data_IF_745918849338
#
_entry.id   IF_745918849338
#
_cell.length_a   1.000
_cell.length_b   1.000
_cell.length_c   1.000
_cell.angle_alpha   90.00
_cell.angle_beta   90.00
_cell.angle_gamma   90.00
#
_symmetry.space_group_name_H-M   'P 1'
#
loop_
_entity.id
_entity.type
_entity.pdbx_description
1 polymer ?
#
# COMPACT_ATOMS: atom_id res chain seq x y z
N UNK A 1 -0.89 15.36 19.79
CA UNK A 1 -0.12 14.09 20.46
C UNK A 1 1.60 14.27 19.98
N UNK A 2 2.58 13.90 20.62
CA UNK A 2 4.02 14.17 20.50
C UNK A 2 3.77 13.94 18.74
N UNK A 3 5.09 14.43 18.14
CA UNK A 3 5.25 14.63 16.31
C UNK A 3 5.41 12.63 16.19
N UNK A 4 6.13 11.93 16.77
CA UNK A 4 6.50 10.72 16.66
C UNK A 4 5.94 9.61 17.46
N UNK A 5 4.71 9.96 17.78
CA UNK A 5 4.29 8.94 18.45
C UNK A 5 3.42 7.66 17.44
N UNK A 6 3.26 6.58 17.89
CA UNK A 6 2.74 5.27 17.08
C UNK A 6 1.28 4.90 18.21
N UNK A 7 0.53 5.01 17.37
CA UNK A 7 -0.78 4.56 18.35
C UNK A 7 -0.91 2.88 17.84
N UNK A 8 -1.50 1.98 19.20
CA UNK A 8 -2.08 0.62 19.13
C UNK A 8 -3.29 0.55 19.60
N UNK A 9 -3.71 -0.44 18.56
CA UNK A 9 -5.76 -0.51 18.66
C UNK A 9 -5.44 -1.90 19.13
N UNK A 10 -6.21 -2.26 19.10
CA UNK A 10 -6.45 -3.82 18.83
C UNK A 10 -6.85 -4.85 18.03
N UNK A 11 -7.37 -4.21 16.95
CA UNK A 11 -7.56 -4.56 15.68
C UNK A 11 -7.49 -3.60 14.35
N UNK A 12 -6.73 -4.61 13.17
CA UNK A 12 -6.55 -3.49 12.35
C UNK A 12 -7.53 -2.71 11.73
N UNK A 13 -8.92 -2.70 11.76
CA UNK A 13 -9.78 -2.10 11.73
C UNK A 13 -9.70 -0.90 12.17
N UNK A 14 -9.66 -1.11 13.30
CA UNK A 14 -9.51 0.26 14.21
C UNK A 14 -8.28 1.25 13.52
N UNK A 15 -6.87 0.16 13.91
CA UNK A 15 -6.15 1.23 13.07
C UNK A 15 -6.11 1.62 11.78
N UNK A 16 -6.88 1.31 10.76
CA UNK A 16 -7.22 1.69 9.34
C UNK A 16 -8.45 3.28 9.24
N UNK A 17 -9.26 2.76 10.27
CA UNK A 17 -10.05 3.99 10.83
C UNK A 17 -9.60 5.41 10.86
N UNK A 18 -8.21 5.11 11.97
CA UNK A 18 -7.91 6.04 12.62
C UNK A 18 -6.52 6.62 11.37
N UNK A 19 -5.91 5.59 10.97
CA UNK A 19 -5.00 5.78 9.91
C UNK A 19 -5.67 6.77 8.33
N UNK A 20 -6.65 6.54 7.95
CA UNK A 20 -7.41 7.04 7.39
C UNK A 20 -7.93 8.57 7.45
N UNK A 21 -8.58 8.51 8.83
CA UNK A 21 -9.21 9.93 9.24
C UNK A 21 -7.87 10.88 9.44
N UNK A 22 -6.37 10.47 9.99
CA UNK A 22 -5.37 11.29 9.84
C UNK A 22 -4.78 11.19 8.54
N UNK A 23 -4.98 10.81 7.54
CA UNK A 23 -4.55 10.93 5.88
C UNK A 23 -5.47 12.15 5.37
N UNK A 24 -7.03 11.71 5.86
CA UNK A 24 -7.96 12.79 5.09
C UNK A 24 -7.72 14.30 5.26
N UNK A 25 -7.54 14.34 7.02
CA UNK A 25 -7.36 15.48 7.78
C UNK A 25 -5.57 16.59 7.35
N UNK A 26 -4.50 15.65 6.04
CA UNK A 26 -3.66 16.25 6.01
C UNK A 26 -4.05 17.14 4.49
N UNK A 27 -3.74 18.67 4.67
CA UNK A 27 -3.87 19.61 3.58
C UNK A 27 -2.75 19.32 2.50
N UNK A 28 -3.19 18.14 1.96
CA UNK A 28 -2.28 17.58 0.29
C UNK A 28 -3.27 17.08 -0.45
N UNK A 29 -2.70 16.68 -1.79
CA UNK A 29 -3.30 15.57 -3.02
C UNK A 29 -2.88 14.73 -2.60
N UNK A 30 -4.16 13.47 -2.29
CA UNK A 30 -4.22 12.40 -2.91
C UNK A 30 -3.61 11.64 -3.25
N UNK A 31 -2.87 10.86 -3.26
CA UNK A 31 -2.20 9.64 -4.63
C UNK A 31 -2.51 8.60 -4.23
N UNK A 32 -3.19 7.94 -5.36
CA UNK A 32 -3.64 6.04 -5.45
C UNK A 32 -3.02 5.51 -6.10
N UNK A 33 -2.20 4.48 -5.62
CA UNK A 33 -1.16 3.32 -6.14
C UNK A 33 -2.34 2.68 -6.27
N UNK A 34 -2.69 1.78 -7.88
CA UNK A 34 -3.50 1.09 -8.09
C UNK A 34 -2.41 -0.60 -8.21
N UNK A 35 -2.56 -1.64 -7.33
CA UNK A 35 -1.90 -2.70 -7.53
C UNK A 35 -2.06 -3.74 -9.18
N UNK A 36 -1.10 -3.93 -9.69
CA UNK A 36 -1.20 -4.31 -11.15
C UNK A 36 -0.86 -5.96 -11.02
N UNK A 37 -1.68 -6.73 -10.91
CA UNK A 37 -1.88 -7.77 -11.43
C UNK A 37 -1.72 -8.71 -12.73
N UNK A 38 -0.16 -9.18 -12.47
CA UNK A 38 -0.14 -10.68 -13.17
C UNK A 38 -0.44 -12.01 -13.10
N UNK A 39 -1.06 -12.92 -14.13
CA UNK A 39 -1.87 -14.11 -13.55
C UNK A 39 -0.81 -15.01 -14.69
N UNK A 40 0.27 -15.60 -13.91
CA UNK A 40 1.19 -16.56 -14.31
C UNK A 40 0.47 -18.04 -14.12
N UNK A 41 -0.77 -18.29 -15.22
CA UNK A 41 -1.18 -19.24 -15.48
C UNK A 41 -1.58 -20.20 -16.98
N UNK A 42 -1.26 -21.77 -16.83
CA UNK A 42 -1.74 -21.99 -18.18
C UNK A 42 -3.44 -21.41 -18.88
N UNK A 43 -2.97 -21.91 -20.37
CA UNK A 43 -4.19 -21.01 -20.84
C UNK A 43 -5.86 -21.42 -20.31
N UNK A 44 -6.12 -22.93 -20.12
CA UNK A 44 -6.84 -23.24 -19.52
C UNK A 44 -7.60 -23.28 -18.07
N UNK A 45 -6.17 -23.04 -17.20
CA UNK A 45 -7.12 -22.52 -15.96
C UNK A 45 -7.06 -20.45 -15.49
N UNK A 46 -6.78 -20.19 -17.06
CA UNK A 46 -6.72 -18.52 -16.57
C UNK A 46 -8.17 -17.97 -16.22
N UNK A 47 -9.30 -18.70 -16.73
CA UNK A 47 -10.91 -18.26 -16.29
C UNK A 47 -10.98 -18.73 -14.66
N UNK A 48 -11.10 -19.75 -14.15
CA UNK A 48 -10.73 -19.66 -12.63
C UNK A 48 -9.57 -19.32 -11.61
N UNK A 49 -8.35 -18.46 -12.26
CA UNK A 49 -7.59 -18.31 -11.52
C UNK A 49 -7.92 -16.74 -11.45
N UNK A 50 -8.29 -16.09 -12.63
CA UNK A 50 -9.07 -14.84 -12.32
C UNK A 50 -10.37 -14.56 -11.65
N UNK A 51 -10.91 -15.73 -11.55
CA UNK A 51 -11.88 -15.78 -10.03
C UNK A 51 -11.91 -16.10 -9.30
N UNK A 52 -10.73 -16.37 -8.89
CA UNK A 52 -10.36 -16.74 -7.46
C UNK A 52 -9.54 -15.43 -6.74
N UNK A 53 -8.72 -14.41 -7.78
CA UNK A 53 -8.47 -13.30 -7.49
C UNK A 53 -9.58 -12.37 -7.08
N UNK A 54 -10.45 -12.42 -8.49
CA UNK A 54 -11.58 -11.66 -8.06
C UNK A 54 -12.39 -11.71 -6.76
N UNK A 55 -12.79 -13.49 -6.36
CA UNK A 55 -13.14 -13.18 -5.02
C UNK A 55 -12.68 -12.78 -3.99
N UNK A 56 -11.34 -13.06 -3.83
CA UNK A 56 -10.00 -12.31 -3.25
C UNK A 56 -9.38 -10.95 -2.82
N UNK A 57 -10.42 -10.31 -3.99
CA UNK A 57 -9.96 -9.13 -4.05
C UNK A 57 -9.75 -8.17 -3.03
N UNK A 58 -10.58 -8.07 -1.91
CA UNK A 58 -10.47 -7.03 -0.76
C UNK A 58 -9.76 -8.06 0.43
N UNK A 59 -9.07 -9.24 0.31
CA UNK A 59 -8.48 -9.64 1.24
C UNK A 59 -7.07 -9.07 1.14
N UNK A 60 -6.66 -8.10 1.29
CA UNK A 60 -4.80 -7.84 1.82
C UNK A 60 -4.25 -8.82 2.84
N UNK A 61 -4.89 -9.76 3.42
CA UNK A 61 -3.71 -10.68 4.30
C UNK A 61 -3.19 -11.76 3.42
N UNK A 62 -3.81 -11.70 1.67
CA UNK A 62 -3.30 -12.49 1.18
C UNK A 62 -2.25 -11.96 0.24
N UNK A 63 -2.47 -10.47 0.30
CA UNK A 63 -1.25 -10.05 -0.41
C UNK A 63 -0.11 -8.81 0.04
N UNK A 64 0.45 -9.40 0.79
CA UNK A 64 1.75 -9.29 1.91
C UNK A 64 1.18 -8.43 2.97
N UNK A 65 -0.70 -8.15 2.72
CA UNK A 65 -0.94 -7.23 3.91
C UNK A 65 -1.18 -5.91 3.10
N UNK A 66 -1.21 -5.64 1.91
CA UNK A 66 -1.19 -4.79 1.38
C UNK A 66 -2.81 -4.49 0.88
N UNK A 67 -2.94 -3.57 0.50
CA UNK A 67 -4.88 -3.36 -0.13
C UNK A 67 -4.27 -3.06 -1.74
N UNK A 68 -5.01 -3.68 -2.29
CA UNK A 68 -4.96 -3.38 -4.14
C UNK A 68 -5.14 -1.64 -4.39
N UNK A 69 -5.75 -0.97 -3.38
CA UNK A 69 -5.29 0.52 -3.69
C UNK A 69 -4.83 1.02 -2.22
N UNK A 70 -3.19 1.70 -2.55
CA UNK A 70 -2.52 2.46 -1.51
C UNK A 70 -2.69 4.03 -1.53
N UNK A 71 -3.64 4.49 -0.97
CA UNK A 71 -4.15 6.36 -0.90
C UNK A 71 -2.69 6.88 0.04
N UNK A 72 -1.71 7.93 -0.52
CA UNK A 72 -0.82 8.31 0.05
C UNK A 72 -1.21 10.13 0.03
N UNK A 73 -0.30 10.71 1.26
CA UNK A 73 -0.45 12.45 0.68
C UNK A 73 1.43 12.51 0.81
N UNK A 74 2.25 13.93 0.61
CA UNK A 74 2.85 13.86 0.99
C UNK A 74 2.76 14.20 2.47
N UNK A 75 4.59 14.24 3.45
CA UNK A 75 3.93 14.22 4.62
C UNK A 75 3.33 13.50 6.05
N UNK A 76 2.67 11.94 4.78
CA UNK A 76 2.01 11.11 5.18
C UNK A 76 3.13 10.13 5.96
N UNK A 77 3.00 9.61 7.18
CA UNK A 77 4.07 8.34 7.73
C UNK A 77 3.24 6.87 7.43
N UNK A 78 4.13 6.33 6.71
CA UNK A 78 4.41 5.10 6.49
C UNK A 78 5.10 4.17 7.28
N UNK A 79 4.92 2.89 7.09
CA UNK A 79 5.65 2.03 7.60
C UNK A 79 5.75 0.74 6.40
N UNK A 80 7.13 0.41 6.10
CA UNK A 80 7.47 -0.78 5.02
C UNK A 80 6.71 -2.14 5.41
N UNK A 81 6.13 -2.20 4.75
CA UNK A 81 6.08 -4.20 4.71
C UNK A 81 6.82 -5.57 4.02
N UNK A 82 7.78 -4.85 3.29
CA UNK A 82 9.13 -5.99 3.23
C UNK A 82 10.23 -5.34 3.51
N UNK A 83 11.28 -6.47 3.61
CA UNK A 83 12.32 -6.10 3.58
C UNK A 83 13.03 -5.53 1.98
N UNK A 84 13.92 -4.58 2.27
CA UNK A 84 14.37 -4.00 0.35
C UNK A 84 15.66 -4.21 0.76
N UNK A 85 16.63 -3.88 1.86
CA UNK A 85 17.91 -3.72 2.05
C UNK A 85 17.99 -3.58 3.54
N UNK A 86 18.67 -4.90 4.01
CA UNK A 86 18.96 -4.84 5.47
C UNK A 86 19.67 -4.39 5.38
N UNK A 87 20.99 -3.96 5.23
CA UNK A 87 22.23 -3.57 5.72
C UNK A 87 22.16 -2.15 5.79
N UNK A 88 21.09 -1.37 4.72
CA UNK A 88 20.87 0.24 5.44
C UNK A 88 19.21 0.27 6.22
N UNK A 89 19.05 -0.93 6.60
CA UNK A 89 18.04 -0.78 7.69
C UNK A 89 16.31 -1.06 6.96
N UNK A 90 16.29 -0.30 5.99
CA UNK A 90 14.99 -0.96 4.69
C UNK A 90 14.44 -1.96 5.16
N UNK A 91 13.70 -2.64 6.59
CA UNK A 91 13.16 -3.70 6.82
C UNK A 91 11.61 -3.42 6.94
N UNK A 92 11.35 -4.70 6.99
CA UNK A 92 9.74 -4.91 7.70
C UNK A 92 9.62 -3.92 9.02
N UNK A 93 8.72 -3.17 8.99
CA UNK A 93 8.54 -2.51 10.66
C UNK A 93 9.09 -0.97 10.46
N UNK A 94 9.91 -0.60 9.26
CA UNK A 94 11.03 0.78 9.40
C UNK A 94 9.64 1.47 8.93
N UNK A 95 9.54 3.11 9.57
CA UNK A 95 8.75 3.73 10.09
C UNK A 95 9.21 4.97 8.99
N UNK A 96 8.72 5.46 7.99
CA UNK A 96 9.10 7.24 7.70
C UNK A 96 7.99 7.92 7.35
N UNK A 97 8.84 9.20 6.62
CA UNK A 97 7.49 9.72 6.22
C UNK A 97 7.93 10.53 4.45
N UNK A 98 6.74 10.28 3.72
CA UNK A 98 6.56 10.68 2.25
C UNK A 98 7.31 12.14 2.30
N UNK A 99 8.26 12.45 1.46
CA UNK A 99 8.69 13.61 1.25
C UNK A 99 8.90 14.40 0.05
N UNK A 100 8.50 13.20 -0.83
CA UNK A 100 7.99 13.22 -2.67
C UNK A 100 7.82 12.21 -2.92
N UNK A 101 7.12 12.29 -4.38
CA UNK A 101 6.38 11.49 -4.73
C UNK A 101 7.26 11.79 -6.29
N UNK A 102 8.07 11.15 -6.76
CA UNK A 102 8.62 11.38 -8.41
C UNK A 102 8.19 10.02 -8.94
N UNK A 103 7.04 10.27 -10.05
CA UNK A 103 7.13 9.48 -11.47
C UNK A 103 7.89 9.01 -12.39
N UNK A 104 8.83 7.76 -12.46
CA UNK A 104 9.35 7.72 -14.09
C UNK A 104 8.63 7.76 -14.95
N UNK A 105 8.40 9.01 -15.82
CA UNK A 105 7.96 9.27 -16.99
C UNK A 105 8.07 7.94 -18.00
N UNK A 106 9.50 7.56 -18.04
CA UNK A 106 9.60 6.49 -19.09
C UNK A 106 9.00 5.19 -18.62
N UNK A 107 8.77 5.08 -17.92
CA UNK A 107 7.60 3.38 -17.11
C UNK A 107 6.21 3.56 -17.56
N UNK A 108 6.21 3.02 -18.62
CA UNK A 108 4.69 2.93 -19.45
C UNK A 108 3.41 2.52 -18.73
N UNK A 109 3.84 1.57 -17.90
CA UNK A 109 3.36 1.02 -16.89
C UNK A 109 2.47 1.95 -15.99
N UNK A 110 3.04 2.74 -15.57
CA UNK A 110 2.59 3.74 -14.13
C UNK A 110 1.58 5.09 -14.73
N UNK A 111 0.35 4.68 -15.14
CA UNK A 111 -0.34 5.42 -15.63
C UNK A 111 -1.30 6.61 -14.88
N UNK A 112 -0.74 7.34 -14.93
CA UNK A 112 -1.82 8.44 -14.51
C UNK A 112 -3.42 8.02 -14.67
N UNK A 113 -3.99 8.03 -13.64
CA UNK A 113 -5.98 8.25 -13.93
C UNK A 113 -6.19 9.66 -13.54
#
# INVERSE_FOLDING_TARGET
MPENTVCLSATKNMCNQFNNAMLTNKDQEEIRFNAIYDIDCPRYLNKRARQIVKRNEDDSSLNAGLGNVITVKIGARVMLRRNIDVSMGLVNGSIGEIEKIIWDVNNKKAKKN
#
